data_IF_488526931895
#
_entry.id   IF_488526931895
#
_cell.length_a   1.000
_cell.length_b   1.000
_cell.length_c   1.000
_cell.angle_alpha   90.00
_cell.angle_beta   90.00
_cell.angle_gamma   90.00
#
_symmetry.space_group_name_H-M   'P 1'
#
loop_
_entity.id
_entity.type
_entity.pdbx_description
1 polymer ?
#
# COMPACT_ATOMS: atom_id res chain seq x y z
N UNK A 1 -20.52 -13.53 -28.95
CA UNK A 1 -19.78 -12.02 -28.55
C UNK A 1 -19.98 -11.32 -29.55
N UNK A 2 -19.27 -11.58 -31.16
CA UNK A 2 -19.10 -11.47 -31.88
C UNK A 2 -20.12 -11.00 -33.13
N UNK A 3 -21.09 -11.85 -32.75
CA UNK A 3 -22.43 -11.98 -33.82
C UNK A 3 -23.11 -10.47 -33.16
N UNK A 4 -23.22 -10.16 -31.82
CA UNK A 4 -24.04 -9.25 -31.14
C UNK A 4 -23.09 -7.77 -31.37
N UNK A 5 -22.16 -7.89 -31.88
CA UNK A 5 -21.23 -6.49 -32.58
C UNK A 5 -20.21 -6.25 -31.65
N UNK A 6 -19.61 -6.80 -30.42
CA UNK A 6 -18.95 -6.84 -29.40
C UNK A 6 -17.35 -6.90 -29.91
N UNK A 7 -16.46 -6.19 -29.98
CA UNK A 7 -15.25 -5.91 -30.78
C UNK A 7 -13.49 -6.35 -29.48
N UNK A 8 -14.70 -7.20 -28.47
CA UNK A 8 -12.96 -7.36 -27.57
C UNK A 8 -13.94 -8.34 -26.14
N UNK A 9 -12.86 -8.83 -25.72
CA UNK A 9 -13.29 -9.97 -24.33
C UNK A 9 -12.48 -9.46 -23.37
N UNK A 10 -12.63 -9.57 -22.13
CA UNK A 10 -11.96 -9.18 -21.07
C UNK A 10 -11.45 -10.54 -20.22
N UNK A 11 -10.67 -10.61 -19.90
CA UNK A 11 -9.92 -12.19 -19.29
C UNK A 11 -9.29 -12.13 -17.98
N UNK A 12 -10.29 -12.54 -17.00
CA UNK A 12 -9.76 -12.14 -15.57
C UNK A 12 -10.28 -13.16 -15.00
N UNK A 13 -9.62 -13.72 -13.65
CA UNK A 13 -9.63 -15.09 -13.15
C UNK A 13 -10.25 -14.28 -11.04
N UNK A 14 -11.86 -14.18 -11.86
CA UNK A 14 -13.26 -13.54 -11.12
C UNK A 14 -13.76 -14.52 -10.12
N UNK A 15 -13.88 -14.63 -8.39
CA UNK A 15 -14.63 -15.55 -7.94
C UNK A 15 -15.75 -14.90 -6.85
N UNK A 16 -15.44 -13.99 -7.21
CA UNK A 16 -16.94 -13.16 -6.73
C UNK A 16 -18.60 -13.75 -7.12
N UNK A 17 -18.36 -14.41 -7.96
CA UNK A 17 -19.82 -14.97 -8.35
C UNK A 17 -20.06 -16.20 -8.17
N UNK A 18 -18.65 -17.40 -7.25
CA UNK A 18 -19.13 -18.63 -7.28
C UNK A 18 -19.88 -19.19 -6.26
N UNK A 19 -20.95 -19.97 -6.28
CA UNK A 19 -21.54 -20.46 -5.30
C UNK A 19 -20.74 -20.85 -3.69
N UNK A 20 -21.91 -20.22 -2.53
CA UNK A 20 -21.13 -20.72 -1.58
C UNK A 20 -20.72 -22.12 -1.75
N UNK A 21 -19.99 -22.31 -1.00
CA UNK A 21 -19.68 -24.35 -0.87
C UNK A 21 -18.75 -25.15 -2.06
N UNK A 22 -18.65 -23.66 -3.03
CA UNK A 22 -17.97 -24.61 -4.13
C UNK A 22 -16.34 -24.76 -3.93
N UNK A 23 -15.81 -26.01 -3.95
CA UNK A 23 -14.52 -26.22 -3.18
C UNK A 23 -13.92 -25.99 -4.30
N UNK A 24 -12.57 -25.05 -4.47
CA UNK A 24 -11.88 -24.20 -5.52
C UNK A 24 -10.33 -24.90 -4.61
N UNK A 25 -10.14 -25.66 -5.89
CA UNK A 25 -8.50 -26.62 -6.37
C UNK A 25 -7.54 -25.33 -6.26
N UNK A 26 -6.96 -24.33 -6.01
CA UNK A 26 -6.11 -23.52 -6.23
C UNK A 26 -4.79 -24.42 -6.69
N UNK A 27 -4.36 -25.61 -5.73
CA UNK A 27 -3.01 -26.30 -5.89
C UNK A 27 -2.63 -26.46 -7.65
N UNK A 28 -4.18 -27.14 -8.05
CA UNK A 28 -4.28 -27.18 -9.91
C UNK A 28 -5.14 -26.15 -10.56
N UNK A 29 -5.66 -25.52 -10.06
CA UNK A 29 -6.24 -24.54 -11.08
C UNK A 29 -6.02 -22.63 -10.83
N UNK A 30 -5.24 -22.61 -9.60
CA UNK A 30 -5.21 -21.79 -9.74
C UNK A 30 -4.54 -20.38 -10.52
N UNK A 31 -4.42 -18.94 -10.53
CA UNK A 31 -3.57 -18.45 -11.44
C UNK A 31 -2.67 -18.71 -12.00
N UNK A 32 -2.11 -18.59 -12.85
CA UNK A 32 -1.01 -19.16 -13.32
C UNK A 32 -0.77 -20.10 -13.61
N UNK A 33 -1.56 -21.39 -13.27
CA UNK A 33 -1.08 -22.77 -13.43
C UNK A 33 -1.21 -23.30 -14.65
N UNK A 34 -0.93 -24.32 -14.77
CA UNK A 34 -0.57 -25.08 -16.21
C UNK A 34 -2.35 -25.21 -16.46
N UNK A 35 -3.23 -25.91 -15.91
CA UNK A 35 -4.44 -25.79 -16.03
C UNK A 35 -5.14 -24.44 -16.56
N UNK A 36 -4.67 -23.32 -16.09
CA UNK A 36 -5.06 -21.66 -16.18
C UNK A 36 -4.95 -21.17 -17.52
N UNK A 37 -3.10 -21.45 -17.77
CA UNK A 37 -2.87 -21.35 -18.69
C UNK A 37 -3.35 -22.06 -20.23
N UNK A 38 -3.62 -23.39 -20.13
CA UNK A 38 -4.25 -24.02 -20.95
C UNK A 38 -6.44 -23.59 -21.19
N UNK A 39 -6.91 -23.14 -20.31
CA UNK A 39 -7.81 -22.41 -20.57
C UNK A 39 -7.63 -20.88 -21.32
N UNK A 40 -6.65 -20.45 -20.87
CA UNK A 40 -6.52 -18.78 -21.15
C UNK A 40 -6.45 -18.42 -22.32
N UNK A 41 -5.32 -19.60 -23.41
CA UNK A 41 -4.96 -19.58 -24.63
C UNK A 41 -6.12 -19.79 -25.81
N UNK A 42 -7.13 -20.84 -24.75
CA UNK A 42 -8.91 -20.69 -25.95
C UNK A 42 -9.66 -19.59 -26.04
N UNK A 43 -9.60 -18.21 -25.40
CA UNK A 43 -10.19 -17.18 -25.39
C UNK A 43 -9.36 -16.52 -26.54
N UNK A 44 -8.05 -16.12 -26.81
CA UNK A 44 -7.98 -15.47 -27.42
C UNK A 44 -7.54 -16.05 -28.97
N UNK A 45 -7.41 -17.45 -28.79
CA UNK A 45 -7.52 -18.23 -29.98
C UNK A 45 -8.60 -18.15 -30.77
N UNK A 46 -9.85 -18.32 -30.24
CA UNK A 46 -11.65 -17.98 -30.19
C UNK A 46 -11.73 -16.35 -30.86
N UNK A 47 -11.03 -15.75 -29.97
CA UNK A 47 -10.94 -13.85 -30.39
C UNK A 47 -10.62 -13.46 -31.49
N UNK A 48 -9.44 -14.07 -31.61
CA UNK A 48 -8.47 -13.82 -33.20
C UNK A 48 -9.36 -14.57 -35.02
N UNK A 49 -9.81 -15.75 -34.24
CA UNK A 49 -10.44 -15.92 -35.86
C UNK A 49 -11.68 -15.33 -35.78
N UNK A 50 -12.25 -14.37 -34.84
CA UNK A 50 -13.40 -13.52 -35.17
C UNK A 50 -12.73 -12.43 -35.42
N UNK A 51 -11.58 -11.70 -35.16
CA UNK A 51 -10.85 -10.36 -34.97
C UNK A 51 -11.66 -9.59 -33.93
N UNK A 52 -11.57 -10.19 -32.99
CA UNK A 52 -12.00 -9.41 -31.89
C UNK A 52 -10.13 -8.97 -30.83
N UNK A 53 -10.32 -8.08 -30.42
CA UNK A 53 -9.13 -8.08 -29.23
C UNK A 53 -9.26 -8.15 -27.99
N UNK A 54 -8.43 -8.54 -27.00
CA UNK A 54 -8.54 -9.59 -25.78
C UNK A 54 -7.75 -8.36 -25.00
N UNK A 55 -8.38 -8.17 -23.82
CA UNK A 55 -7.82 -7.53 -22.71
C UNK A 55 -7.41 -8.67 -21.39
N UNK A 56 -6.49 -8.90 -20.34
CA UNK A 56 -5.79 -9.39 -19.43
C UNK A 56 -5.86 -8.61 -18.09
N UNK A 57 -6.10 -9.17 -16.77
CA UNK A 57 -5.99 -8.65 -15.56
C UNK A 57 -4.38 -8.77 -15.54
N UNK A 58 -3.93 -7.72 -14.84
CA UNK A 58 -2.73 -7.74 -14.37
C UNK A 58 -2.29 -9.17 -12.94
N UNK A 59 -3.06 -9.15 -12.25
CA UNK A 59 -3.27 -10.05 -11.09
C UNK A 59 -4.12 -11.00 -10.77
N UNK A 60 -4.10 -12.13 -10.56
CA UNK A 60 -5.25 -12.92 -9.96
C UNK A 60 -6.51 -12.50 -9.67
N UNK A 61 -6.88 -11.18 -8.85
CA UNK A 61 -7.99 -10.17 -8.82
C UNK A 61 -7.13 -8.97 -8.58
N UNK A 62 -8.01 -7.97 -7.86
CA UNK A 62 -7.74 -6.63 -7.32
C UNK A 62 -7.39 -6.72 -6.10
N UNK A 63 -6.66 -5.86 -5.56
CA UNK A 63 -5.24 -5.07 -5.92
C UNK A 63 -4.20 -6.06 -6.27
N UNK A 64 -3.53 -5.73 -7.35
CA UNK A 64 -2.52 -6.32 -7.87
C UNK A 64 -1.21 -7.27 -7.33
N UNK A 65 -1.39 -8.57 -7.12
CA UNK A 65 -0.81 -9.45 -6.32
C UNK A 65 -0.16 -11.00 -7.04
N UNK A 66 1.18 -11.29 -6.72
CA UNK A 66 2.04 -11.98 -6.86
C UNK A 66 1.83 -13.24 -6.05
N UNK A 67 2.51 -14.52 -5.91
CA UNK A 67 2.34 -15.78 -5.32
C UNK A 67 4.02 -15.92 -4.82
N UNK A 68 4.82 -14.66 -5.83
CA UNK A 68 6.25 -14.96 -5.82
C UNK A 68 6.70 -14.30 -4.49
N UNK A 69 6.02 -13.38 -3.62
CA UNK A 69 6.39 -12.60 -2.21
C UNK A 69 5.65 -12.91 -1.04
N UNK A 70 6.29 -12.46 -0.20
CA UNK A 70 5.32 -12.30 1.37
C UNK A 70 5.35 -11.17 1.96
N UNK A 71 4.26 -10.95 3.00
CA UNK A 71 4.49 -9.73 3.37
C UNK A 71 5.52 -8.59 3.82
N UNK A 72 6.30 -10.13 4.26
CA UNK A 72 7.71 -8.91 4.89
C UNK A 72 8.72 -8.67 3.32
N UNK A 73 8.21 -9.06 2.34
CA UNK A 73 9.15 -9.09 1.37
C UNK A 73 9.06 -7.55 0.41
N UNK A 74 10.83 -6.81 -0.11
CA UNK A 74 10.81 -5.21 -0.10
C UNK A 74 9.58 -4.94 -1.41
N UNK A 75 9.16 -5.71 -2.36
CA UNK A 75 8.47 -5.53 -3.18
C UNK A 75 6.74 -5.77 -3.17
N UNK A 76 6.20 -6.10 -1.22
CA UNK A 76 5.10 -6.21 -1.30
C UNK A 76 4.64 -5.13 -0.29
N UNK A 77 3.26 -4.38 -0.85
CA UNK A 77 2.71 -3.39 0.05
C UNK A 77 3.30 -2.96 1.23
N UNK A 78 3.26 -1.49 1.51
CA UNK A 78 3.55 -1.02 2.57
C UNK A 78 2.72 0.16 3.42
N UNK A 79 2.65 -0.47 4.90
CA UNK A 79 1.83 0.63 5.75
C UNK A 79 2.59 1.61 6.63
N UNK A 80 2.48 2.49 6.45
CA UNK A 80 2.78 3.55 8.30
C UNK A 80 2.22 3.31 9.12
N UNK A 81 2.37 2.88 10.49
CA UNK A 81 1.49 2.75 11.63
C UNK A 81 1.90 3.63 12.93
N UNK A 82 1.17 4.29 13.56
CA UNK A 82 1.63 4.95 14.66
C UNK A 82 0.90 4.38 16.46
N UNK A 83 2.09 4.88 16.83
CA UNK A 83 1.54 4.75 18.58
C UNK A 83 1.96 5.92 19.28
N UNK A 84 1.29 6.07 20.31
CA UNK A 84 1.24 7.19 20.98
C UNK A 84 1.64 7.34 22.20
N UNK A 85 1.42 8.24 23.31
CA UNK A 85 1.84 8.23 24.48
C UNK A 85 1.37 9.56 25.02
N UNK A 86 0.36 10.26 25.79
CA UNK A 86 0.16 11.46 26.13
C UNK A 86 1.36 12.10 27.28
N UNK A 87 1.69 13.20 27.29
CA UNK A 87 2.72 13.08 28.31
C UNK A 87 2.01 14.90 29.05
N UNK A 88 2.25 14.89 30.40
CA UNK A 88 1.49 15.80 31.27
C UNK A 88 2.31 16.88 31.49
N UNK A 89 2.36 18.42 31.62
CA UNK A 89 3.01 19.09 31.56
C UNK A 89 4.53 19.15 32.19
N UNK A 90 4.71 18.27 33.44
CA UNK A 90 5.57 18.36 34.51
C UNK A 90 6.43 17.07 34.84
N UNK A 91 5.76 15.81 33.71
CA UNK A 91 6.91 14.45 34.00
C UNK A 91 7.42 14.17 32.77
N UNK A 92 8.80 14.08 33.41
CA UNK A 92 9.46 13.26 32.20
C UNK A 92 8.82 11.90 32.10
N UNK A 93 8.82 11.68 30.53
CA UNK A 93 8.57 10.25 30.43
C UNK A 93 9.95 9.37 30.02
N UNK A 94 9.54 8.35 30.69
CA UNK A 94 10.94 7.21 30.33
C UNK A 94 10.10 6.06 30.65
N UNK A 95 10.56 5.20 29.18
CA UNK A 95 9.93 4.28 29.28
C UNK A 95 9.84 3.83 27.89
N UNK A 96 8.89 2.58 27.46
CA UNK A 96 9.21 1.81 25.68
C UNK A 96 8.56 2.66 24.76
N UNK A 97 8.99 2.78 24.26
CA UNK A 97 8.47 3.53 22.66
C UNK A 97 7.21 3.13 22.73
N UNK A 98 5.97 4.12 22.32
CA UNK A 98 5.10 3.77 22.35
C UNK A 98 4.56 2.70 21.16
N UNK A 99 3.95 1.69 21.45
CA UNK A 99 3.52 1.09 20.28
C UNK A 99 2.33 1.30 19.41
N UNK A 100 2.36 0.64 18.07
CA UNK A 100 1.37 0.66 16.95
C UNK A 100 0.13 0.95 17.71
N UNK A 101 -0.67 1.64 17.81
CA UNK A 101 -2.37 0.80 18.00
C UNK A 101 -3.09 0.18 17.42
N UNK A 102 -2.30 -0.32 16.27
CA UNK A 102 -3.11 -1.15 15.06
C UNK A 102 -2.46 -2.68 15.34
N UNK A 103 -3.07 -3.59 15.43
CA UNK A 103 -2.68 -4.68 15.10
C UNK A 103 -1.93 -5.21 14.05
N UNK A 104 -0.69 -5.95 13.87
CA UNK A 104 -0.34 -6.71 12.25
C UNK A 104 -0.98 -7.56 11.93
N UNK A 105 -1.52 -7.67 10.46
CA UNK A 105 -1.92 -8.86 9.95
C UNK A 105 -1.32 -10.17 9.91
N UNK A 106 -2.09 -11.18 9.95
CA UNK A 106 -0.99 -12.46 9.83
C UNK A 106 -0.20 -12.38 8.42
N UNK A 107 1.25 -13.34 8.99
CA UNK A 107 1.88 -13.42 8.17
C UNK A 107 3.36 -12.18 7.84
N UNK A 108 2.69 -10.90 8.70
CA UNK A 108 3.90 -10.08 8.85
C UNK A 108 4.63 -10.21 10.26
N UNK A 109 5.72 -10.36 9.89
CA UNK A 109 6.50 -10.41 11.25
C UNK A 109 7.79 -9.35 11.25
N UNK A 110 8.00 -8.46 10.34
CA UNK A 110 9.04 -7.33 10.16
C UNK A 110 8.54 -5.82 10.52
N UNK A 111 8.82 -5.40 11.09
CA UNK A 111 8.47 -3.69 11.55
C UNK A 111 9.62 -3.32 11.39
N UNK A 112 9.55 -2.18 10.98
CA UNK A 112 10.70 -0.61 11.23
C UNK A 112 10.46 0.33 11.24
N UNK A 113 10.86 0.87 13.07
CA UNK A 113 10.74 1.91 13.56
C UNK A 113 11.23 2.79 12.49
N UNK A 114 10.53 4.04 12.17
CA UNK A 114 11.17 5.39 11.54
C UNK A 114 11.21 6.53 12.46
N UNK A 115 10.13 7.09 12.86
CA UNK A 115 10.07 7.76 14.00
C UNK A 115 9.75 7.74 15.63
N UNK A 116 10.61 8.53 16.09
CA UNK A 116 9.55 9.05 17.97
C UNK A 116 10.35 10.26 17.51
N UNK A 117 9.03 11.21 17.93
CA UNK A 117 8.60 13.00 18.18
C UNK A 117 7.45 12.91 18.85
N UNK A 118 8.34 13.76 19.45
CA UNK A 118 7.60 15.07 20.68
C UNK A 118 6.88 15.82 19.69
N UNK A 119 5.52 16.34 19.83
CA UNK A 119 4.61 17.39 19.76
C UNK A 119 4.25 18.36 20.95
N UNK A 120 3.99 19.42 20.62
CA UNK A 120 3.49 20.68 21.58
C UNK A 120 1.88 20.17 20.87
N UNK A 121 1.17 19.97 22.03
CA UNK A 121 -0.59 19.93 21.95
C UNK A 121 -0.83 21.46 21.87
N UNK A 122 -1.60 22.17 20.92
CA UNK A 122 -2.21 23.72 20.99
C UNK A 122 -3.02 23.64 22.16
N UNK A 123 -3.02 25.34 22.83
CA UNK A 123 -3.57 25.32 23.93
C UNK A 123 -4.93 25.13 24.17
N UNK A 124 -6.10 25.40 23.27
CA UNK A 124 -6.93 25.69 22.72
C UNK A 124 -7.56 23.49 22.35
N UNK A 125 -6.86 22.83 22.59
CA UNK A 125 -7.01 21.56 22.25
C UNK A 125 -7.05 20.68 23.26
N UNK A 126 -8.27 19.94 23.31
CA UNK A 126 -7.79 18.38 24.51
C UNK A 126 -6.70 17.64 23.95
N UNK A 127 -6.08 17.15 24.72
CA UNK A 127 -5.36 15.72 24.46
C UNK A 127 -5.75 14.48 24.37
N UNK A 128 -6.88 14.46 24.61
CA UNK A 128 -8.12 13.21 24.44
C UNK A 128 -9.15 13.54 23.39
N UNK A 129 -9.14 14.63 22.88
CA UNK A 129 -9.68 15.16 21.27
C UNK A 129 -9.50 14.42 20.09
N UNK A 130 -10.78 14.71 19.42
CA UNK A 130 -10.78 13.35 18.08
C UNK A 130 -11.05 14.75 16.81
N UNK A 131 -10.56 15.42 16.67
CA UNK A 131 -8.80 15.34 16.39
C UNK A 131 -8.44 16.30 17.95
N UNK A 132 -7.30 15.91 17.85
CA UNK A 132 -6.17 16.60 18.50
C UNK A 132 -5.71 17.65 17.35
N UNK A 133 -4.97 19.06 18.05
CA UNK A 133 -4.39 19.82 17.31
C UNK A 133 -2.89 20.11 17.95
N UNK A 134 -1.98 20.54 16.78
CA UNK A 134 -1.11 20.66 17.57
C UNK A 134 -0.05 21.84 16.65
N UNK A 135 0.68 22.34 17.53
CA UNK A 135 1.17 23.34 16.82
C UNK A 135 2.74 22.99 16.02
N UNK A 136 2.67 23.99 14.74
CA UNK A 136 3.10 23.50 13.63
C UNK A 136 4.58 24.36 14.49
N UNK A 137 5.70 23.57 13.88
CA UNK A 137 7.40 23.77 14.21
C UNK A 137 7.50 23.15 15.56
N UNK A 138 6.55 22.85 16.63
CA UNK A 138 6.92 22.34 17.35
C UNK A 138 7.49 21.20 17.55
N UNK A 139 7.47 20.16 17.22
CA UNK A 139 8.57 19.23 17.10
C UNK A 139 9.84 19.23 17.03
N UNK A 140 9.90 18.20 18.43
CA UNK A 140 10.98 17.63 19.11
C UNK A 140 11.54 16.37 17.75
N UNK A 141 12.75 15.92 17.27
CA UNK A 141 13.01 14.64 16.83
C UNK A 141 13.82 13.72 18.43
N UNK A 142 13.45 12.75 18.33
CA UNK A 142 13.85 11.52 19.52
C UNK A 142 14.11 10.21 18.86
N UNK A 143 14.06 10.33 17.31
CA UNK A 143 13.93 8.98 16.84
C UNK A 143 15.74 8.54 17.14
N UNK A 144 16.95 9.45 17.51
CA UNK A 144 18.28 9.05 17.27
C UNK A 144 18.29 8.58 18.94
N UNK A 145 17.30 9.07 19.98
CA UNK A 145 17.86 9.23 21.19
C UNK A 145 17.02 7.94 22.04
N UNK A 146 16.30 6.86 20.81
CA UNK A 146 16.00 5.39 21.15
C UNK A 146 17.20 4.68 21.43
N UNK A 147 16.93 3.78 22.85
CA UNK A 147 17.98 2.92 22.86
C UNK A 147 16.99 1.91 23.70
N UNK A 148 17.25 0.62 23.12
CA UNK A 148 16.89 -0.83 23.57
C UNK A 148 15.27 -0.63 24.18
N UNK A 149 14.66 -0.03 22.83
CA UNK A 149 13.34 0.22 22.87
C UNK A 149 12.76 0.95 23.77
N UNK A 150 13.43 1.85 23.90
CA UNK A 150 12.96 2.92 25.07
C UNK A 150 13.42 4.40 24.69
N UNK A 151 12.75 5.19 25.09
CA UNK A 151 13.01 6.73 24.99
C UNK A 151 12.70 7.79 26.30
N UNK A 152 13.39 9.18 26.21
CA UNK A 152 13.17 9.31 27.24
C UNK A 152 13.09 11.20 26.68
N UNK A 153 11.87 11.63 27.67
CA UNK A 153 11.67 13.25 26.85
C UNK A 153 11.13 14.10 28.08
N UNK A 154 11.91 15.04 28.19
CA UNK A 154 11.32 16.32 29.28
C UNK A 154 10.58 16.99 28.64
N UNK A 155 8.98 17.16 28.82
CA UNK A 155 8.56 18.69 27.89
C UNK A 155 9.34 20.06 28.27
N UNK A 156 9.80 21.02 27.13
CA UNK A 156 10.58 22.20 27.51
C UNK A 156 9.64 23.03 28.07
N UNK A 157 8.45 23.12 28.24
CA UNK A 157 7.41 24.29 28.98
C UNK A 157 6.48 23.39 29.32
N UNK A 158 5.20 24.38 30.10
CA UNK A 158 3.86 23.82 31.01
C UNK A 158 3.36 23.25 29.93
N UNK A 159 3.21 23.31 28.72
CA UNK A 159 1.95 22.27 27.80
C UNK A 159 1.73 20.92 28.36
N UNK A 160 0.82 20.62 27.54
CA UNK A 160 0.72 19.28 27.13
C UNK A 160 1.43 18.93 26.09
N UNK A 161 1.76 17.81 25.99
CA UNK A 161 2.82 17.03 24.26
C UNK A 161 2.59 15.76 24.54
N UNK A 162 2.63 15.79 23.44
CA UNK A 162 2.51 14.28 22.80
C UNK A 162 3.66 13.43 22.14
N UNK A 163 3.68 12.14 22.84
CA UNK A 163 4.79 11.28 21.77
C UNK A 163 4.44 10.43 21.40
N UNK A 164 4.88 10.55 20.03
CA UNK A 164 4.35 9.58 18.77
C UNK A 164 5.81 9.05 18.22
N UNK A 165 5.30 7.47 17.91
CA UNK A 165 6.14 6.74 16.92
C UNK A 165 5.57 6.42 15.78
N UNK A 166 6.22 5.85 14.91
CA UNK A 166 6.05 5.88 13.42
C UNK A 166 6.47 3.83 13.25
N UNK A 167 5.94 3.24 12.53
CA UNK A 167 6.36 1.97 12.48
C UNK A 167 6.17 1.68 10.91
N UNK A 168 7.07 1.30 9.81
CA UNK A 168 6.79 0.89 8.14
C UNK A 168 6.71 -1.47 8.49
N UNK A 169 5.76 -1.43 8.14
CA UNK A 169 5.36 -3.25 8.13
C UNK A 169 4.46 -2.75 6.68
N UNK A 170 4.78 -4.67 6.15
CA UNK A 170 3.88 -5.14 5.09
C UNK A 170 2.25 -4.75 5.61
N UNK A 171 1.31 -4.52 4.62
CA UNK A 171 -0.17 -4.80 5.00
C UNK A 171 -0.53 -6.25 5.31
N UNK A 172 0.35 -7.14 4.80
CA UNK A 172 -0.58 -8.47 4.27
C UNK A 172 -1.76 -8.91 3.69
N UNK A 173 -2.11 -7.69 2.62
CA UNK A 173 -2.63 -7.71 1.85
C UNK A 173 -3.19 -9.14 0.88
N UNK A 174 -3.94 -9.75 0.79
CA UNK A 174 -4.14 -10.27 -0.53
C UNK A 174 -5.16 -9.91 -1.43
N UNK A 175 -5.50 -10.51 -2.51
CA UNK A 175 -6.07 -9.71 -3.64
C UNK A 175 -7.56 -10.18 -3.13
N UNK A 176 -8.74 -9.32 -3.46
CA UNK A 176 -10.34 -9.67 -3.15
C UNK A 176 -10.72 -11.36 -3.24
N UNK A 177 -11.10 -11.43 -2.68
CA UNK A 177 -11.92 -12.61 -2.88
C UNK A 177 -10.91 -13.92 -3.17
N UNK A 178 -10.34 -14.38 -1.85
CA UNK A 178 -9.02 -15.37 -1.95
C UNK A 178 -9.91 -16.12 -1.31
N UNK A 179 -9.19 -17.78 -2.24
CA UNK A 179 -7.74 -18.12 -2.64
C UNK A 179 -7.75 -17.86 -4.13
N UNK A 180 -7.01 -17.47 -4.87
CA UNK A 180 -6.53 -17.56 -6.13
C UNK A 180 -5.35 -18.24 -6.48
N UNK A 181 -4.05 -18.15 -5.69
CA UNK A 181 -2.75 -19.02 -6.24
C UNK A 181 -2.61 -19.80 -4.97
N UNK A 182 -1.91 -21.01 -5.72
CA UNK A 182 -0.87 -21.93 -4.24
C UNK A 182 0.61 -21.75 -4.94
N UNK A 183 1.85 -21.40 -4.01
CA UNK A 183 1.21 -20.57 -2.74
C UNK A 183 0.74 -19.26 -3.31
N UNK A 184 -0.09 -18.44 -1.70
CA UNK A 184 -0.69 -17.64 -1.65
C UNK A 184 -0.44 -16.08 -2.31
N UNK A 185 -0.82 -15.66 -3.04
CA UNK A 185 -0.95 -14.56 -3.67
C UNK A 185 -1.04 -13.19 -2.61
N UNK A 186 -0.12 -12.19 -2.45
CA UNK A 186 0.04 -10.72 -1.49
C UNK A 186 0.24 -9.81 -2.94
N UNK A 187 -0.42 -8.47 -2.41
CA UNK A 187 -0.47 -7.02 -2.76
C UNK A 187 1.00 -6.72 -2.99
N UNK A 188 1.66 -6.26 -4.32
CA UNK A 188 2.62 -5.57 -4.33
C UNK A 188 2.83 -4.03 -3.69
N UNK A 189 3.66 -3.72 -3.68
CA UNK A 189 3.93 -1.92 -3.27
C UNK A 189 3.87 -1.35 -5.12
N UNK A 190 2.57 -0.79 -4.99
CA UNK A 190 2.48 0.20 -6.32
C UNK A 190 3.07 1.50 -6.10
N UNK A 191 4.02 1.65 -5.29
CA UNK A 191 4.26 2.68 -4.95
C UNK A 191 6.15 2.67 -4.99
N UNK A 192 6.82 1.52 -5.49
CA UNK A 192 7.80 0.93 -5.75
C UNK A 192 7.86 0.26 -7.07
N UNK A 193 9.39 0.31 -7.45
CA UNK A 193 10.08 -0.41 -8.62
C UNK A 193 9.94 -1.74 -8.09
N UNK A 194 10.30 -2.14 -7.09
CA UNK A 194 10.28 -3.43 -6.81
C UNK A 194 8.97 -4.22 -7.09
N UNK A 195 7.75 -3.20 -6.75
CA UNK A 195 6.51 -4.16 -6.68
C UNK A 195 5.92 -4.12 -8.24
N UNK A 196 6.44 -3.46 -9.01
CA UNK A 196 6.08 -3.76 -10.20
C UNK A 196 6.91 -4.36 -11.22
N UNK A 197 8.25 -4.97 -10.67
CA UNK A 197 9.25 -5.75 -11.27
C UNK A 197 8.64 -6.95 -11.12
N UNK A 198 8.39 -7.23 -9.49
CA UNK A 198 7.78 -8.50 -8.97
C UNK A 198 6.58 -8.67 -9.77
N UNK A 199 5.73 -8.14 -10.47
CA UNK A 199 4.77 -8.54 -11.32
C UNK A 199 5.24 -8.44 -13.02
N UNK A 200 6.11 -7.76 -13.32
CA UNK A 200 6.71 -8.30 -14.63
C UNK A 200 7.46 -9.49 -14.92
N UNK A 201 8.10 -9.56 -13.71
CA UNK A 201 8.92 -11.17 -13.64
C UNK A 201 8.02 -12.18 -13.44
N UNK A 202 7.10 -12.11 -12.94
CA UNK A 202 5.87 -13.11 -12.91
C UNK A 202 5.28 -13.03 -13.86
N UNK A 203 4.88 -12.41 -15.11
CA UNK A 203 4.42 -12.35 -16.26
C UNK A 203 5.05 -12.94 -17.09
N UNK A 204 6.58 -12.51 -17.35
CA UNK A 204 7.46 -12.84 -18.29
C UNK A 204 7.50 -14.39 -17.91
N UNK A 205 8.02 -15.02 -16.69
CA UNK A 205 8.21 -16.48 -16.10
C UNK A 205 7.33 -17.38 -16.50
N UNK A 206 5.57 -16.84 -16.19
CA UNK A 206 4.72 -17.89 -15.45
C UNK A 206 3.73 -17.95 -16.70
N UNK A 207 3.48 -16.34 -17.63
CA UNK A 207 2.31 -16.47 -18.11
C UNK A 207 2.74 -15.74 -19.83
N UNK A 208 3.43 -15.10 -20.07
CA UNK A 208 4.13 -14.66 -21.07
C UNK A 208 5.32 -15.74 -22.02
N UNK A 209 4.67 -17.34 -22.16
CA UNK A 209 5.00 -18.03 -23.10
C UNK A 209 4.95 -18.14 -24.38
N UNK A 210 6.03 -18.36 -24.91
CA UNK A 210 6.09 -18.48 -26.78
C UNK A 210 4.36 -18.20 -27.51
N UNK A 211 3.69 -19.52 -26.90
CA UNK A 211 2.22 -19.43 -27.65
C UNK A 211 1.72 -18.14 -27.48
N UNK A 212 1.14 -17.73 -26.39
CA UNK A 212 0.33 -16.35 -25.57
C UNK A 212 1.29 -15.16 -26.54
N UNK A 213 2.50 -15.07 -26.40
CA UNK A 213 3.03 -14.11 -27.06
C UNK A 213 2.70 -13.77 -28.48
N UNK A 214 2.70 -15.46 -28.81
CA UNK A 214 2.25 -15.35 -31.14
C UNK A 214 0.80 -14.99 -30.52
N UNK A 215 -0.45 -15.57 -29.75
CA UNK A 215 -1.98 -15.11 -29.78
C UNK A 215 -1.80 -13.98 -29.77
N UNK A 216 -1.45 -13.04 -28.89
CA UNK A 216 -1.53 -11.53 -28.05
C UNK A 216 -1.15 -10.63 -29.37
N UNK A 217 -0.15 -11.25 -30.11
CA UNK A 217 0.12 -10.51 -31.34
C UNK A 217 -0.53 -10.01 -32.44
N UNK A 218 -1.93 -11.14 -32.57
CA UNK A 218 -3.07 -11.22 -33.65
C UNK A 218 -4.27 -10.16 -33.98
N UNK A 219 -4.25 -9.75 -32.43
CA UNK A 219 -5.35 -8.60 -32.69
C UNK A 219 -5.16 -7.79 -31.60
N UNK A 220 -5.84 -6.81 -31.13
CA UNK A 220 -5.41 -5.72 -29.91
C UNK A 220 -5.79 -6.15 -29.13
N UNK A 221 -4.65 -6.13 -28.18
CA UNK A 221 -4.23 -6.51 -26.87
C UNK A 221 -4.06 -5.70 -25.70
N UNK A 222 -5.06 -5.17 -24.72
CA UNK A 222 -4.33 -4.58 -23.43
C UNK A 222 -4.43 -5.26 -22.50
N UNK A 223 -3.49 -4.94 -21.19
CA UNK A 223 -3.26 -5.41 -20.39
C UNK A 223 -3.75 -4.10 -19.22
N UNK A 224 -5.13 -4.62 -18.04
CA UNK A 224 -4.99 -3.86 -17.24
C UNK A 224 -5.53 -3.90 -15.80
N UNK A 225 -5.72 -2.93 -15.16
CA UNK A 225 -5.75 -2.88 -13.47
C UNK A 225 -7.05 -2.63 -13.08
N UNK A 226 -7.50 -3.53 -12.48
CA UNK A 226 -8.89 -3.16 -11.72
C UNK A 226 -8.94 -2.03 -10.75
N UNK A 227 -9.89 -1.68 -9.96
CA UNK A 227 -9.78 -0.85 -8.86
C UNK A 227 -8.98 -1.33 -7.75
N UNK A 228 -7.84 0.26 -7.12
CA UNK A 228 -6.61 -0.30 -6.54
C UNK A 228 -7.26 -0.76 -4.95
N UNK A 229 -8.14 -0.93 -4.35
CA UNK A 229 -8.75 -1.60 -3.13
C UNK A 229 -7.70 -1.26 -2.41
N UNK A 230 -6.63 -0.91 -2.62
CA UNK A 230 -5.33 -1.23 -1.17
C UNK A 230 -6.30 -0.79 0.09
N UNK A 231 -5.65 -1.80 0.84
CA UNK A 231 -6.33 -1.63 2.50
C UNK A 231 -5.43 -1.74 3.29
N UNK A 232 -4.85 0.36 3.68
CA UNK A 232 -4.55 0.84 4.34
C UNK A 232 -5.41 1.86 4.85
N UNK A 233 -4.86 2.06 6.15
CA UNK A 233 -4.97 3.15 6.73
C UNK A 233 -4.17 4.54 6.19
N UNK A 234 -2.93 4.75 5.63
CA UNK A 234 -1.80 5.44 5.28
C UNK A 234 -0.88 4.68 4.59
N UNK A 235 -0.98 4.78 3.32
CA UNK A 235 -0.31 4.26 1.86
C UNK A 235 1.60 4.62 2.61
N UNK A 236 2.19 3.29 2.08
CA UNK A 236 3.90 3.89 2.15
C UNK A 236 4.51 3.42 1.19
N UNK A 237 6.21 3.64 1.40
CA UNK A 237 6.87 2.38 0.61
C UNK A 237 8.34 2.95 1.34
N UNK A 238 9.13 2.44 1.42
CA UNK A 238 10.48 3.02 2.46
C UNK A 238 11.11 4.09 1.74
N UNK A 239 11.07 4.33 0.32
CA UNK A 239 12.04 5.50 -0.04
C UNK A 239 11.03 6.75 -0.22
N UNK A 240 9.36 6.61 -0.06
CA UNK A 240 8.94 7.75 0.23
C UNK A 240 9.48 8.90 1.37
N UNK A 241 10.60 9.08 2.09
CA UNK A 241 10.42 10.01 2.45
C UNK A 241 11.67 10.90 1.72
N UNK A 242 12.75 10.49 0.92
CA UNK A 242 13.45 10.69 0.12
C UNK A 242 13.10 11.43 -1.41
N UNK A 243 12.23 10.34 -1.93
CA UNK A 243 11.24 11.21 -2.87
C UNK A 243 10.14 12.45 -2.66
N UNK A 244 9.85 12.64 -1.14
CA UNK A 244 8.73 13.60 -1.02
C UNK A 244 9.86 14.82 -0.82
N UNK A 245 11.10 14.67 0.12
CA UNK A 245 12.03 15.42 -0.36
C UNK A 245 12.44 16.61 -1.24
N UNK A 246 12.64 14.90 -2.58
CA UNK A 246 13.29 15.61 -3.51
C UNK A 246 12.26 16.62 -4.43
N UNK A 247 10.87 16.33 -4.03
CA UNK A 247 9.71 16.91 -4.60
C UNK A 247 9.24 18.30 -4.55
N UNK A 248 9.06 18.03 -3.04
CA UNK A 248 8.32 18.97 -2.11
C UNK A 248 9.17 20.00 -1.54
N UNK A 249 10.85 19.66 -1.18
CA UNK A 249 11.33 20.30 -0.82
C UNK A 249 11.63 20.82 0.05
N UNK A 250 11.30 19.69 1.60
CA UNK A 250 11.10 19.73 3.01
C UNK A 250 10.71 17.93 3.21
N UNK A 251 11.04 17.46 4.63
CA UNK A 251 10.89 16.30 5.18
C UNK A 251 9.45 16.16 5.44
N UNK A 252 8.76 15.09 5.01
CA UNK A 252 7.69 14.28 5.10
C UNK A 252 7.64 14.23 6.33
N UNK A 253 9.28 13.38 7.18
CA UNK A 253 8.75 13.67 8.89
C UNK A 253 7.87 14.41 9.59
N UNK A 254 8.50 15.83 8.92
CA UNK A 254 8.05 17.38 9.63
C UNK A 254 6.49 17.39 9.53
N UNK A 255 5.37 16.43 8.76
CA UNK A 255 4.19 16.53 8.63
C UNK A 255 3.53 15.01 8.84
N UNK A 256 4.62 14.11 9.13
CA UNK A 256 3.83 12.86 9.01
C UNK A 256 2.72 12.50 10.26
N UNK A 257 2.76 13.07 11.01
CA UNK A 257 1.82 12.97 12.48
C UNK A 257 -0.13 13.27 11.47
N UNK A 258 0.49 14.24 10.94
CA UNK A 258 -0.71 14.87 10.32
C UNK A 258 -1.60 14.47 9.16
N UNK A 259 -0.37 13.56 7.98
CA UNK A 259 -0.85 13.32 6.82
C UNK A 259 -1.39 11.62 7.08
N UNK A 260 -1.13 11.16 8.59
CA UNK A 260 -1.15 9.72 8.99
C UNK A 260 -2.79 9.41 9.29
N UNK A 261 -3.05 8.47 8.66
CA UNK A 261 -4.95 8.69 9.28
C UNK A 261 -4.89 6.70 10.03
N UNK A 262 -6.15 6.72 10.82
CA UNK A 262 -6.56 5.51 11.45
C UNK A 262 -7.58 5.32 10.93
N UNK A 263 -8.05 4.16 11.13
CA UNK A 263 -9.15 3.36 11.12
C UNK A 263 -10.63 4.42 10.34
N UNK A 264 -10.98 3.57 8.95
CA UNK A 264 -12.27 4.48 8.64
C UNK A 264 -11.46 6.04 8.03
N UNK A 265 -10.22 6.12 7.51
CA UNK A 265 -9.70 7.37 6.95
C UNK A 265 -9.77 8.59 7.89
N UNK A 266 -9.83 8.39 9.59
CA UNK A 266 -9.75 9.23 10.53
C UNK A 266 -8.39 9.94 10.84
N UNK A 267 -7.91 11.21 10.37
CA UNK A 267 -6.94 12.04 11.02
C UNK A 267 -7.25 12.39 12.44
N UNK A 268 -6.42 11.51 13.53
CA UNK A 268 -6.24 11.45 14.77
C UNK A 268 -5.69 13.04 15.21
N UNK A 269 -4.98 13.42 14.20
CA UNK A 269 -3.79 14.88 14.14
C UNK A 269 -3.85 15.37 13.55
N UNK A 270 -3.84 16.98 13.75
CA UNK A 270 -4.10 17.74 12.62
C UNK A 270 -3.27 19.51 13.22
N UNK A 271 -3.01 20.31 12.59
CA UNK A 271 -2.11 21.30 12.43
C UNK A 271 -3.63 22.25 12.74
N UNK A 272 -3.11 23.25 13.76
CA UNK A 272 -4.15 24.50 14.38
C UNK A 272 -4.04 25.18 12.89
N UNK A 273 -3.54 25.60 12.49
CA UNK A 273 -3.27 26.15 11.20
C UNK A 273 -3.77 25.61 10.11
N UNK A 274 -4.87 25.99 9.58
CA UNK A 274 -5.39 25.76 8.61
C UNK A 274 -4.86 25.36 7.14
N UNK A 275 -4.21 26.55 7.07
CA UNK A 275 -3.52 26.33 5.11
C UNK A 275 -2.22 25.84 5.63
N UNK A 276 -1.36 25.40 6.34
CA UNK A 276 -0.35 24.30 6.80
C UNK A 276 -0.55 23.02 6.58
N UNK A 277 -1.95 22.70 7.31
CA UNK A 277 -2.42 21.09 7.50
C UNK A 277 -2.97 20.87 5.63
N UNK A 278 -3.46 21.81 4.97
CA UNK A 278 -4.22 21.88 3.53
C UNK A 278 -2.90 21.32 2.80
N UNK A 279 -1.63 22.30 2.81
CA UNK A 279 -0.86 22.15 2.16
C UNK A 279 0.21 20.97 2.48
N UNK A 280 -0.02 20.45 4.07
CA UNK A 280 0.57 19.21 3.61
C UNK A 280 0.20 18.06 3.53
N UNK A 281 -1.28 17.89 3.58
CA UNK A 281 -2.20 16.94 2.86
C UNK A 281 -2.55 16.32 1.52
N UNK A 282 -1.84 17.93 0.79
CA UNK A 282 -2.02 18.34 -0.76
C UNK A 282 -0.66 17.80 -0.90
N UNK A 283 0.52 17.83 -0.87
CA UNK A 283 1.43 17.86 -0.93
C UNK A 283 2.31 16.26 -0.18
N UNK A 284 1.43 15.68 0.38
CA UNK A 284 1.70 14.03 0.90
C UNK A 284 0.78 13.10 -0.31
N UNK A 285 -0.48 14.02 -1.08
CA UNK A 285 -0.89 13.11 -1.64
C UNK A 285 -0.43 13.26 -2.79
N UNK A 286 -0.18 14.03 -3.75
CA UNK A 286 0.75 14.89 -4.54
C UNK A 286 1.94 14.06 -4.94
N UNK A 287 2.97 13.65 -3.77
CA UNK A 287 3.88 12.66 -3.78
C UNK A 287 3.10 11.48 -4.13
N UNK A 288 2.50 10.68 -3.46
CA UNK A 288 1.73 9.55 -3.37
C UNK A 288 1.61 9.23 -4.84
N UNK A 289 0.42 10.07 -5.69
CA UNK A 289 0.20 10.03 -6.90
C UNK A 289 1.37 10.41 -7.87
N UNK A 290 2.57 10.94 -7.73
CA UNK A 290 3.66 11.24 -8.26
C UNK A 290 3.98 9.69 -8.44
N UNK A 291 4.67 9.03 -7.45
CA UNK A 291 5.35 7.94 -7.16
C UNK A 291 4.58 6.57 -7.68
N UNK A 292 2.97 6.34 -7.43
CA UNK A 292 2.37 5.52 -8.40
C UNK A 292 2.47 5.69 -9.48
N UNK A 293 2.81 6.70 -10.46
CA UNK A 293 2.85 7.02 -11.70
C UNK A 293 4.42 6.89 -12.25
N UNK A 294 5.50 7.24 -11.81
CA UNK A 294 6.56 6.72 -12.22
C UNK A 294 7.21 5.48 -11.62
N UNK A 295 6.40 4.70 -10.92
CA UNK A 295 7.18 3.61 -10.45
C UNK A 295 6.32 2.26 -10.32
N UNK A 296 4.84 2.35 -10.26
CA UNK A 296 3.77 1.28 -10.96
C UNK A 296 2.92 1.66 -12.26
N UNK A 297 3.00 2.34 -12.77
CA UNK A 297 2.44 2.79 -14.22
C UNK A 297 3.43 2.57 -15.03
N UNK A 298 4.32 3.60 -15.04
CA UNK A 298 5.83 3.74 -15.78
C UNK A 298 6.06 2.50 -16.40
N UNK A 299 6.54 1.58 -15.55
CA UNK A 299 7.19 0.43 -15.59
C UNK A 299 6.25 -0.77 -16.67
N UNK A 300 5.27 -0.19 -15.81
CA UNK A 300 4.35 -1.58 -17.03
C UNK A 300 4.12 -1.49 -18.38
N UNK A 301 4.25 -0.15 -19.08
CA UNK A 301 4.13 0.54 -20.12
C UNK A 301 5.40 -0.03 -20.81
N UNK A 302 6.58 -0.31 -20.52
CA UNK A 302 7.76 -0.40 -21.04
C UNK A 302 8.04 -1.75 -21.86
#
# INVERSE_FOLDING_TARGET
MAKAGFRGVEIEDVHHSISEGTEWHTDTNGWASEPWLEAVKVAPTEANSWGMGHDFAFGPAWPMAVPTIVPDHEAAAKEIVLGKAIMNATTTYNGSVPGPFSKRKDGVNKQKLVAVQAWRISQDSSPYGNPVYLDYGSMVNLTEMVADGKVAFSPPDNSSWLLFSAVIRGTGQQPEDYPHTTPTSYVVDHFSEDGAQAVIDFWEDRILTPEILELIAQTPTSLFEDSQEMVSATYWTPNFPDEFLSRRGYSVMDILLVVTQFKNNAYLFLFNNLETQRGSLRDYHETITDVYADYHIAPLWK
#
